data_IF_037175917878
#
_entry.id   IF_037175917878
#
_cell.length_a   1.000
_cell.length_b   1.000
_cell.length_c   1.000
_cell.angle_alpha   90.00
_cell.angle_beta   90.00
_cell.angle_gamma   90.00
#
_symmetry.space_group_name_H-M   'P 1'
#
loop_
_entity.id
_entity.type
_entity.pdbx_description
1 polymer ?
#
# COMPACT_ATOMS: atom_id res chain seq x y z
N UNK A 1 -12.79 13.60 -18.62
CA UNK A 1 -13.13 12.66 -19.96
C UNK A 1 -11.85 11.33 -19.56
N UNK A 2 -11.74 10.70 -18.68
CA UNK A 2 -11.03 9.65 -19.22
C UNK A 2 -10.42 8.79 -19.61
N UNK A 3 -8.98 8.64 -19.95
CA UNK A 3 -8.15 8.43 -21.04
C UNK A 3 -8.42 6.89 -21.83
N UNK A 4 -8.00 6.66 -23.09
CA UNK A 4 -8.55 5.29 -23.96
C UNK A 4 -7.64 4.40 -22.54
N UNK A 5 -6.75 4.62 -22.09
CA UNK A 5 -6.32 3.52 -21.23
C UNK A 5 -7.11 2.89 -19.82
N UNK A 6 -8.07 3.91 -19.30
CA UNK A 6 -8.99 3.48 -18.19
C UNK A 6 -10.24 2.88 -18.51
N UNK A 7 -10.98 3.80 -19.62
CA UNK A 7 -11.94 2.83 -20.15
C UNK A 7 -11.34 1.20 -20.26
N UNK A 8 -10.17 0.82 -21.25
CA UNK A 8 -9.83 -0.53 -21.70
C UNK A 8 -9.53 -1.13 -19.98
N UNK A 9 -9.09 -0.40 -19.18
CA UNK A 9 -8.79 -1.05 -17.91
C UNK A 9 -9.67 -1.50 -17.06
N UNK A 10 -10.47 -0.81 -17.47
CA UNK A 10 -11.76 -1.18 -16.46
C UNK A 10 -12.95 -2.29 -17.20
N UNK A 11 -12.71 -2.31 -18.48
CA UNK A 11 -13.25 -3.47 -19.28
C UNK A 11 -12.44 -4.35 -19.12
N UNK A 12 -11.28 -4.88 -19.21
CA UNK A 12 -10.51 -5.89 -19.08
C UNK A 12 -10.56 -6.62 -17.94
N UNK A 13 -10.48 -5.54 -16.80
CA UNK A 13 -10.88 -6.07 -14.95
C UNK A 13 -12.34 -6.48 -15.22
N UNK A 14 -13.58 -6.23 -15.62
CA UNK A 14 -14.43 -6.60 -15.79
C UNK A 14 -14.56 -8.22 -16.11
N UNK A 15 -14.03 -8.15 -17.53
CA UNK A 15 -13.88 -9.26 -17.92
C UNK A 15 -13.07 -10.86 -17.45
N UNK A 16 -12.17 -10.12 -16.71
CA UNK A 16 -10.38 -11.00 -16.41
C UNK A 16 -10.74 -11.09 -14.58
N UNK A 17 -12.35 -10.89 -14.16
CA UNK A 17 -12.74 -11.19 -12.58
C UNK A 17 -12.45 -12.28 -12.38
N UNK A 18 -11.58 -12.39 -11.05
CA UNK A 18 -11.38 -14.11 -10.49
C UNK A 18 -12.14 -14.73 -9.68
N UNK A 19 -12.12 -15.43 -9.57
CA UNK A 19 -13.10 -16.57 -8.85
C UNK A 19 -13.66 -15.96 -7.58
N UNK A 20 -14.85 -15.70 -7.56
CA UNK A 20 -15.43 -15.28 -6.22
C UNK A 20 -15.37 -13.68 -6.11
N UNK A 21 -14.97 -12.75 -7.69
CA UNK A 21 -14.83 -11.35 -7.57
C UNK A 21 -15.81 -10.84 -8.96
N UNK A 22 -16.46 -9.94 -9.06
CA UNK A 22 -16.82 -8.96 -10.04
C UNK A 22 -16.95 -7.68 -10.34
N UNK A 23 -16.42 -7.10 -11.01
CA UNK A 23 -17.08 -6.04 -11.45
C UNK A 23 -18.39 -5.44 -11.27
N UNK A 24 -18.81 -4.74 -10.37
CA UNK A 24 -20.16 -4.34 -10.14
C UNK A 24 -21.12 -2.98 -10.80
N UNK A 25 -19.66 -2.42 -11.01
CA UNK A 25 -20.05 -0.89 -12.32
C UNK A 25 -18.63 -0.20 -12.47
N UNK A 26 -18.80 0.73 -13.28
CA UNK A 26 -17.77 1.75 -13.91
C UNK A 26 -18.73 3.17 -13.48
N UNK A 27 -17.50 4.09 -13.32
CA UNK A 27 -17.75 5.16 -13.00
C UNK A 27 -19.23 5.56 -12.33
N UNK A 28 -19.68 4.65 -11.28
CA UNK A 28 -20.47 4.61 -9.96
C UNK A 28 -20.24 5.72 -9.10
N UNK A 29 -21.87 6.67 -9.27
CA UNK A 29 -21.76 7.79 -7.85
C UNK A 29 -21.70 6.91 -6.67
N UNK A 30 -20.88 7.74 -5.83
CA UNK A 30 -21.10 7.36 -4.29
C UNK A 30 -22.23 8.12 -3.57
N UNK A 31 -22.66 9.20 -4.15
CA UNK A 31 -23.38 9.81 -3.23
C UNK A 31 -24.85 9.66 -4.05
N UNK A 32 -26.43 9.78 -3.44
CA UNK A 32 -27.33 9.91 -3.56
C UNK A 32 -27.35 11.28 -4.29
N UNK A 33 -28.45 11.36 -5.01
CA UNK A 33 -28.24 13.16 -6.19
C UNK A 33 -28.53 14.04 -5.52
N UNK A 34 -29.29 13.73 -4.01
CA UNK A 34 -29.94 14.72 -3.07
C UNK A 34 -28.98 15.36 -2.58
N UNK A 35 -27.68 14.79 -2.41
CA UNK A 35 -26.64 15.01 -1.52
C UNK A 35 -25.53 15.38 -2.98
N UNK A 36 -25.38 14.87 -3.75
CA UNK A 36 -24.65 15.38 -4.47
C UNK A 36 -24.75 17.27 -4.87
N UNK A 37 -26.24 17.17 -4.98
CA UNK A 37 -26.77 18.51 -4.68
C UNK A 37 -27.07 19.85 -3.94
N UNK A 38 -26.31 19.22 -2.80
CA UNK A 38 -25.70 19.74 -1.04
C UNK A 38 -24.08 19.79 -1.30
N UNK A 39 -23.58 19.08 -2.09
CA UNK A 39 -22.20 19.39 -1.58
C UNK A 39 -21.63 19.85 -2.78
N UNK A 40 -22.07 19.70 -3.93
CA UNK A 40 -21.97 20.99 -5.27
C UNK A 40 -20.82 20.18 -6.13
N UNK A 41 -21.28 18.88 -5.96
CA UNK A 41 -20.50 18.03 -6.98
C UNK A 41 -20.54 16.72 -6.50
N UNK A 42 -20.75 16.13 -7.67
CA UNK A 42 -21.08 14.05 -7.59
C UNK A 42 -19.90 13.51 -8.42
N UNK A 43 -19.52 12.92 -6.67
CA UNK A 43 -18.46 11.83 -6.88
C UNK A 43 -18.52 10.95 -7.93
N UNK A 44 -17.87 9.91 -8.52
CA UNK A 44 -17.95 9.12 -9.20
C UNK A 44 -16.70 7.92 -9.03
N UNK A 45 -16.35 6.86 -8.63
CA UNK A 45 -15.13 5.73 -8.65
C UNK A 45 -15.14 5.20 -9.93
N UNK A 46 -13.68 5.01 -10.59
CA UNK A 46 -14.02 4.59 -11.73
C UNK A 46 -14.54 2.86 -12.01
N UNK A 47 -13.98 2.15 -10.75
CA UNK A 47 -14.43 0.58 -11.08
C UNK A 47 -15.21 0.67 -9.37
N UNK A 48 -15.95 -0.15 -9.53
CA UNK A 48 -16.93 -0.94 -7.55
C UNK A 48 -16.20 -2.32 -7.95
N UNK A 49 -15.79 -3.18 -7.19
CA UNK A 49 -15.44 -4.02 -7.58
C UNK A 49 -16.09 -5.27 -6.04
N UNK A 50 -16.73 -6.12 -6.77
CA UNK A 50 -17.83 -6.72 -5.43
C UNK A 50 -17.05 -8.39 -5.00
N UNK A 51 -17.47 -9.20 -4.25
CA UNK A 51 -17.36 -10.41 -3.96
C UNK A 51 -18.69 -10.47 -4.40
N UNK A 52 -18.84 -12.47 -4.81
CA UNK A 52 -20.20 -12.79 -5.26
C UNK A 52 -21.09 -13.03 -4.31
N UNK A 53 -20.53 -12.57 -2.93
CA UNK A 53 -21.00 -12.72 -1.73
C UNK A 53 -22.07 -11.77 -1.44
N UNK A 54 -21.68 -10.50 -2.00
CA UNK A 54 -21.80 -9.11 -1.86
C UNK A 54 -21.34 -8.70 -0.36
N UNK A 55 -20.30 -9.35 0.54
CA UNK A 55 -20.12 -8.89 2.27
C UNK A 55 -19.16 -8.35 1.88
N UNK A 56 -18.47 -8.06 0.61
CA UNK A 56 -17.38 -6.97 0.59
C UNK A 56 -17.08 -6.12 -0.74
N UNK A 57 -17.37 -4.65 -0.71
CA UNK A 57 -17.28 -3.81 -1.34
C UNK A 57 -16.14 -2.95 -1.61
N UNK A 58 -15.29 -2.70 -2.73
CA UNK A 58 -14.21 -1.97 -3.11
C UNK A 58 -14.21 -1.40 -4.16
N UNK A 59 -14.12 0.16 -3.88
CA UNK A 59 -14.30 1.16 -4.67
C UNK A 59 -12.89 1.86 -5.41
N UNK A 60 -12.42 1.81 -6.40
CA UNK A 60 -11.36 1.74 -7.25
C UNK A 60 -11.39 3.24 -7.69
N UNK A 61 -9.81 3.67 -7.79
CA UNK A 61 -9.68 4.99 -8.42
C UNK A 61 -8.31 4.55 -9.70
N UNK A 62 -8.25 4.64 -10.57
CA UNK A 62 -7.33 4.49 -11.71
C UNK A 62 -6.88 5.77 -11.86
N UNK A 63 -5.76 6.34 -10.65
CA UNK A 63 -4.79 7.26 -10.93
C UNK A 63 -3.33 7.04 -11.99
N UNK A 64 -4.09 7.33 -13.73
CA UNK A 64 -3.55 6.76 -14.62
C UNK A 64 -3.08 8.84 -15.29
N UNK A 65 -2.41 9.10 -15.25
CA UNK A 65 -1.50 10.49 -16.10
C UNK A 65 -2.32 11.87 -15.12
N UNK A 66 -2.35 11.71 -13.85
CA UNK A 66 -3.78 12.74 -13.12
C UNK A 66 -2.18 13.76 -12.77
N UNK A 67 -2.92 14.74 -12.64
CA UNK A 67 -2.48 16.07 -12.58
C UNK A 67 -2.73 16.16 -11.00
N UNK A 68 -3.62 16.21 -10.51
CA UNK A 68 -4.48 16.44 -8.82
C UNK A 68 -4.81 15.09 -8.29
N UNK A 69 -4.04 13.81 -7.99
CA UNK A 69 -4.56 12.78 -7.68
C UNK A 69 -5.80 12.71 -6.46
N UNK A 70 -5.54 13.82 -5.17
CA UNK A 70 -6.13 13.87 -4.22
C UNK A 70 -7.82 13.68 -4.45
N UNK A 71 -8.18 14.28 -5.69
CA UNK A 71 -9.46 14.86 -5.66
C UNK A 71 -10.08 13.99 -5.05
N UNK A 72 -9.98 12.91 -5.78
CA UNK A 72 -10.93 11.12 -5.32
C UNK A 72 -10.95 10.75 -3.91
N UNK A 73 -9.70 11.23 -3.46
CA UNK A 73 -9.45 10.50 -2.08
C UNK A 73 -10.66 11.82 -1.27
N UNK A 74 -10.58 12.66 -1.11
CA UNK A 74 -11.26 13.52 -0.15
C UNK A 74 -12.80 13.23 -0.92
N UNK A 75 -13.07 13.56 -1.77
CA UNK A 75 -14.50 12.93 -2.68
C UNK A 75 -15.49 12.34 -2.06
N UNK A 76 -14.43 10.92 -1.90
CA UNK A 76 -14.49 9.35 -1.39
C UNK A 76 -14.88 9.69 0.15
N UNK A 77 -13.77 10.40 0.81
CA UNK A 77 -13.49 10.73 3.05
C UNK A 77 -15.02 11.31 2.70
N UNK A 78 -15.21 12.07 2.13
CA UNK A 78 -16.40 13.19 2.17
C UNK A 78 -17.67 12.48 2.35
N UNK A 79 -17.92 11.41 1.30
CA UNK A 79 -19.03 10.62 0.46
C UNK A 79 -19.30 9.21 1.55
N UNK A 80 -18.23 8.71 2.12
CA UNK A 80 -18.19 7.54 3.45
C UNK A 80 -18.65 8.51 4.65
N UNK A 81 -18.99 9.91 4.87
CA UNK A 81 -19.13 10.36 6.28
C UNK A 81 -20.28 10.97 5.89
N UNK A 82 -20.94 11.26 4.96
CA UNK A 82 -22.23 12.48 4.73
C UNK A 82 -23.28 10.34 4.32
N UNK A 83 -22.81 9.76 3.35
CA UNK A 83 -23.43 8.38 3.45
C UNK A 83 -22.68 7.34 3.87
N UNK A 84 -23.29 7.32 5.14
CA UNK A 84 -21.96 5.95 5.82
C UNK A 84 -22.25 4.56 4.69
N UNK A 85 -21.22 4.26 4.35
CA UNK A 85 -21.04 2.74 3.63
C UNK A 85 -19.62 2.35 4.69
N UNK A 86 -19.54 0.67 4.85
CA UNK A 86 -18.59 -0.08 5.28
C UNK A 86 -17.37 -0.86 4.37
N UNK A 87 -17.44 -0.06 3.03
CA UNK A 87 -16.80 -0.05 1.82
C UNK A 87 -15.11 0.06 1.78
N UNK A 88 -14.03 -0.53 1.16
CA UNK A 88 -12.93 -0.34 1.40
C UNK A 88 -13.06 0.78 -0.18
N UNK A 89 -11.64 2.02 -0.10
CA UNK A 89 -11.16 2.36 -1.24
C UNK A 89 -9.85 1.86 -1.93
N UNK A 90 -9.56 1.88 -2.76
CA UNK A 90 -8.27 1.45 -3.56
C UNK A 90 -8.17 2.16 -4.15
N UNK A 91 -6.48 3.26 -4.38
CA UNK A 91 -6.41 4.02 -5.21
C UNK A 91 -5.31 3.73 -6.16
N UNK A 92 -5.31 3.22 -7.19
CA UNK A 92 -4.56 2.04 -8.13
C UNK A 92 -3.63 3.08 -8.99
N UNK A 93 -2.32 3.59 -8.30
CA UNK A 93 -1.74 4.63 -9.21
C UNK A 93 -0.62 4.32 -10.36
N UNK A 94 -0.33 4.86 -11.32
CA UNK A 94 0.46 4.45 -12.53
C UNK A 94 1.58 5.03 -12.43
N UNK A 95 2.92 4.49 -12.86
CA UNK A 95 4.17 5.53 -13.15
C UNK A 95 4.48 6.91 -13.97
N UNK A 96 3.18 6.89 -14.47
CA UNK A 96 3.22 8.30 -14.94
C UNK A 96 2.37 9.24 -14.30
N UNK A 97 2.20 8.99 -12.63
CA UNK A 97 1.88 9.90 -12.35
C UNK A 97 3.39 9.90 -11.13
N UNK A 98 4.05 11.57 -11.37
CA UNK A 98 4.55 11.86 -10.32
C UNK A 98 5.02 11.50 -9.24
N UNK A 99 6.50 11.54 -8.90
CA UNK A 99 6.67 10.93 -7.23
C UNK A 99 6.16 11.19 -6.53
N UNK A 100 6.69 12.99 -6.48
CA UNK A 100 5.90 13.82 -5.38
C UNK A 100 3.83 13.79 -5.49
N UNK A 101 3.69 13.68 -6.19
CA UNK A 101 1.88 13.47 -6.28
C UNK A 101 1.78 11.99 -6.08
N UNK A 102 2.47 11.13 -6.33
CA UNK A 102 1.96 9.74 -5.39
C UNK A 102 1.89 9.73 -4.07
N UNK A 103 3.21 10.35 -3.67
CA UNK A 103 3.50 10.62 -1.98
C UNK A 103 2.21 11.01 -1.60
N UNK A 104 1.66 12.34 -2.06
CA UNK A 104 0.26 13.73 -1.41
C UNK A 104 -0.80 12.00 -1.50
N UNK A 105 -0.60 11.30 -2.62
CA UNK A 105 -1.81 10.31 -2.33
C UNK A 105 -1.94 9.32 -1.62
N UNK A 106 -0.73 8.98 -0.83
CA UNK A 106 -0.41 7.98 0.21
C UNK A 106 -0.49 8.46 1.59
N UNK A 107 -0.23 9.92 1.45
CA UNK A 107 -0.64 10.82 2.45
C UNK A 107 -2.17 10.83 2.80
N UNK A 108 -2.93 11.37 1.74
CA UNK A 108 -4.05 11.18 2.08
C UNK A 108 -4.88 10.07 2.17
N UNK A 109 -4.50 9.04 1.76
CA UNK A 109 -5.11 7.57 2.34
C UNK A 109 -4.43 7.05 3.84
N UNK A 110 -3.80 7.37 3.83
CA UNK A 110 -3.13 7.69 5.81
C UNK A 110 -4.22 8.62 6.51
N UNK A 111 -4.31 9.71 6.01
CA UNK A 111 -5.51 10.89 6.56
C UNK A 111 -7.37 9.85 6.39
N UNK A 112 -7.56 9.37 5.14
CA UNK A 112 -8.40 8.73 4.77
C UNK A 112 -8.53 7.61 6.14
N UNK A 113 -7.71 6.81 6.57
CA UNK A 113 -7.33 5.89 7.65
C UNK A 113 -7.96 6.85 8.69
N UNK A 114 -7.23 7.53 8.67
CA UNK A 114 -7.49 8.73 10.46
C UNK A 114 -9.15 8.69 10.70
N UNK A 115 -9.79 9.15 9.95
CA UNK A 115 -11.13 9.40 9.36
C UNK A 115 -11.96 8.37 9.61
N UNK A 116 -11.59 6.76 9.53
CA UNK A 116 -12.45 5.67 9.96
C UNK A 116 -12.81 5.00 8.39
N UNK A 117 -11.79 5.23 7.41
CA UNK A 117 -12.49 4.74 6.23
C UNK A 117 -11.44 3.84 6.03
N UNK A 118 -11.84 2.67 5.53
CA UNK A 118 -10.55 1.35 4.71
C UNK A 118 -10.31 1.88 3.30
N UNK A 119 -8.94 2.36 3.34
CA UNK A 119 -8.78 3.37 2.02
C UNK A 119 -6.70 3.05 2.17
N UNK A 120 -6.59 2.42 0.97
CA UNK A 120 -4.95 1.78 0.61
C UNK A 120 -4.90 2.31 -1.05
N UNK A 121 -3.34 2.81 -0.97
CA UNK A 121 -2.68 3.17 -2.23
C UNK A 121 -2.24 1.98 -3.13
N UNK A 122 -2.32 1.29 -4.43
CA UNK A 122 -1.40 0.40 -4.80
C UNK A 122 -1.00 0.88 -5.93
N UNK A 123 0.29 0.21 -6.73
CA UNK A 123 0.82 0.25 -8.40
C UNK A 123 -0.31 0.11 -8.96
N UNK A 124 -0.97 0.83 -10.13
CA UNK A 124 -1.30 0.16 -11.24
C UNK A 124 -0.23 -0.22 -12.35
N UNK A 125 -0.46 -1.01 -13.06
CA UNK A 125 1.01 -1.90 -14.03
C UNK A 125 1.91 -1.40 -13.54
N UNK A 126 2.80 -2.05 -12.61
CA UNK A 126 3.59 -1.60 -12.51
C UNK A 126 5.48 -2.37 -12.91
N UNK A 127 4.86 -2.82 -13.77
CA UNK A 127 5.79 -2.96 -14.79
C UNK A 127 6.02 -2.11 -15.99
N UNK A 128 5.33 -0.86 -16.09
CA UNK A 128 5.70 -0.09 -17.20
C UNK A 128 5.79 1.20 -16.50
N UNK A 129 6.85 1.83 -17.44
CA UNK A 129 7.09 3.15 -17.11
C UNK A 129 6.22 4.35 -17.02
N UNK A 130 6.79 5.47 -16.99
CA UNK A 130 5.60 6.62 -17.68
C UNK A 130 5.63 6.94 -18.94
N UNK A 131 6.78 6.84 -19.52
CA UNK A 131 6.36 6.94 -21.36
C UNK A 131 5.64 5.81 -22.10
N UNK A 132 6.08 5.12 -21.34
CA UNK A 132 4.81 3.48 -21.91
C UNK A 132 3.51 3.67 -21.64
N UNK A 133 3.41 4.34 -19.98
CA UNK A 133 1.79 4.03 -19.93
C UNK A 133 1.34 5.49 -20.60
N UNK A 134 1.88 6.53 -20.74
CA UNK A 134 1.46 7.66 -21.74
C UNK A 134 1.57 7.53 -22.91
N UNK A 135 2.17 6.46 -23.73
CA UNK A 135 2.11 5.93 -25.11
C UNK A 135 0.64 4.96 -25.19
N UNK A 136 0.55 4.28 -23.77
CA UNK A 136 -0.89 3.38 -24.11
C UNK A 136 -1.94 4.58 -24.03
N UNK A 137 -2.23 5.09 -23.33
CA UNK A 137 -3.15 6.36 -22.67
C UNK A 137 -3.48 6.78 -24.64
N UNK A 138 -2.73 7.17 -25.08
CA UNK A 138 -2.75 7.44 -26.95
C UNK A 138 -3.92 6.66 -27.75
N UNK A 139 -3.52 5.31 -27.28
CA UNK A 139 -3.68 4.10 -28.19
C UNK A 139 -4.88 4.25 -28.47
N UNK A 140 -5.87 3.78 -29.70
CA UNK A 140 -6.84 3.36 -29.76
C UNK A 140 -7.38 1.82 -29.00
N UNK A 141 -8.44 1.25 -29.17
CA UNK A 141 -8.92 0.45 -28.28
C UNK A 141 -8.06 -0.73 -28.80
N UNK A 142 -8.51 -1.23 -30.20
CA UNK A 142 -7.85 -2.46 -30.78
C UNK A 142 -6.58 -2.76 -30.58
N UNK A 143 -5.45 -1.55 -30.78
CA UNK A 143 -3.91 -1.34 -30.68
C UNK A 143 -3.60 -1.82 -28.70
N UNK A 144 -4.84 -1.09 -28.19
CA UNK A 144 -4.99 -1.42 -26.40
C UNK A 144 -4.91 -2.89 -26.09
N UNK A 145 -6.04 -3.81 -26.80
CA UNK A 145 -6.01 -4.92 -26.68
C UNK A 145 -4.70 -5.99 -27.38
N UNK A 146 -4.13 -5.42 -28.12
CA UNK A 146 -2.60 -6.03 -28.78
C UNK A 146 -1.51 -5.72 -27.52
N UNK A 147 -1.59 -4.49 -27.19
CA UNK A 147 -0.33 -3.61 -26.28
C UNK A 147 -0.24 -3.99 -25.38
N UNK A 148 -1.27 -3.71 -24.29
CA UNK A 148 -1.64 -3.65 -22.55
C UNK A 148 -1.51 -4.94 -22.46
N UNK A 149 -0.37 -4.97 -21.14
CA UNK A 149 -0.41 -6.26 -20.81
C UNK A 149 -1.61 -6.88 -19.88
N UNK A 150 -1.38 -7.98 -19.48
CA UNK A 150 -2.22 -9.25 -18.69
C UNK A 150 -2.54 -7.78 -17.36
N UNK A 151 -3.96 -7.44 -16.62
CA UNK A 151 -4.04 -7.50 -15.65
C UNK A 151 -4.47 -7.91 -14.64
N UNK A 152 -4.26 -9.19 -14.14
CA UNK A 152 -4.03 -10.57 -13.58
C UNK A 152 -2.99 -10.49 -12.56
N UNK A 153 -2.14 -9.66 -12.75
CA UNK A 153 -1.16 -9.23 -11.62
C UNK A 153 -1.86 -8.11 -10.82
N UNK A 154 -2.52 -7.19 -11.69
CA UNK A 154 -2.70 -6.12 -10.92
C UNK A 154 -4.32 -6.48 -10.31
N UNK A 155 -5.26 -7.25 -10.17
CA UNK A 155 -6.21 -7.68 -9.90
C UNK A 155 -5.70 -8.38 -8.39
N UNK A 156 -4.20 -9.28 -8.39
CA UNK A 156 -3.80 -9.77 -7.26
C UNK A 156 -3.40 -9.26 -5.98
N UNK A 157 -3.00 -7.79 -6.98
CA UNK A 157 -1.98 -6.80 -6.12
C UNK A 157 -3.57 -5.79 -5.10
N UNK A 158 -4.64 -5.37 -6.00
CA UNK A 158 -5.69 -5.12 -5.24
C UNK A 158 -6.66 -5.37 -4.23
N UNK A 159 -6.62 -7.08 -4.40
CA UNK A 159 -7.25 -7.83 -3.42
C UNK A 159 -6.45 -8.22 -2.57
N UNK A 160 -5.25 -8.18 -2.47
CA UNK A 160 -3.75 -8.56 -1.08
C UNK A 160 -3.95 -7.18 -0.79
N UNK A 161 -3.76 -5.76 -1.10
CA UNK A 161 -3.62 -4.70 -0.25
C UNK A 161 -4.57 -4.51 0.62
N UNK A 162 -5.90 -4.71 -0.07
CA UNK A 162 -7.44 -4.55 0.65
C UNK A 162 -8.03 -5.37 1.47
N UNK A 163 -7.41 -7.17 1.69
CA UNK A 163 -7.51 -8.07 2.58
C UNK A 163 -7.13 -8.23 3.63
N UNK A 164 -7.62 -8.08 4.78
CA UNK A 164 -6.94 -8.31 6.14
C UNK A 164 -6.64 -9.78 6.17
N UNK A 165 -5.17 -9.44 6.53
CA UNK A 165 -4.41 -10.99 6.81
C UNK A 165 -4.94 -11.59 8.07
N UNK A 166 -4.97 -11.14 8.81
CA UNK A 166 -5.31 -11.72 10.25
C UNK A 166 -6.13 -10.43 11.03
N UNK A 167 -7.26 -10.98 12.03
CA UNK A 167 -8.44 -9.69 12.81
C UNK A 167 -8.09 -10.33 14.37
N UNK A 168 -7.24 -9.34 15.23
CA UNK A 168 -6.81 -9.83 16.86
C UNK A 168 -7.92 -8.62 17.39
N UNK A 169 -8.12 -9.17 18.64
CA UNK A 169 -8.87 -7.96 19.25
C UNK A 169 -9.46 -6.88 18.40
N UNK A 170 -10.41 -7.05 17.65
CA UNK A 170 -10.53 -6.20 16.45
C UNK A 170 -10.87 -5.20 16.11
N UNK A 171 -8.73 -5.62 15.84
CA UNK A 171 -7.49 -4.96 14.68
C UNK A 171 -7.23 -5.99 14.36
N UNK A 172 -8.13 -5.30 12.46
CA UNK A 172 -7.18 -5.98 11.41
C UNK A 172 -5.60 -5.83 11.07
N UNK A 173 -4.72 -6.85 10.73
CA UNK A 173 -3.57 -5.78 10.08
C UNK A 173 -3.72 -6.25 8.84
N UNK A 174 -3.18 -5.22 7.67
CA UNK A 174 -3.01 -5.54 6.64
C UNK A 174 -1.51 -5.48 5.90
N UNK A 175 -1.27 -6.31 5.08
CA UNK A 175 0.31 -5.54 4.05
C UNK A 175 0.08 -4.17 3.43
N UNK A 176 1.14 -3.49 4.04
CA UNK A 176 1.46 -2.05 2.96
C UNK A 176 1.10 -1.97 1.61
N UNK A 177 0.30 -1.09 1.21
CA UNK A 177 -0.15 -1.04 0.13
C UNK A 177 1.32 -0.37 -0.90
N UNK A 178 2.30 0.50 -0.56
CA UNK A 178 2.96 1.05 -1.54
C UNK A 178 4.17 1.53 -0.65
N UNK A 179 5.56 1.98 -0.95
CA UNK A 179 6.60 2.22 -0.66
C UNK A 179 6.48 3.50 0.72
N UNK A 180 5.72 4.62 0.30
CA UNK A 180 5.53 5.46 1.16
C UNK A 180 5.23 4.41 2.82
N UNK A 181 4.35 4.03 2.69
CA UNK A 181 4.02 3.34 4.00
C UNK A 181 4.61 2.65 4.92
N UNK A 182 6.00 2.05 3.95
CA UNK A 182 6.89 1.06 4.43
C UNK A 182 8.07 2.34 5.45
N UNK A 183 8.04 3.56 4.18
CA UNK A 183 8.72 4.59 4.97
C UNK A 183 8.47 4.91 5.85
N UNK A 184 7.26 5.25 6.58
CA UNK A 184 6.56 5.18 7.85
C UNK A 184 6.95 4.50 9.00
N UNK A 185 6.86 3.32 8.50
CA UNK A 185 7.28 2.12 9.49
C UNK A 185 8.59 2.13 10.12
N UNK A 186 9.45 2.42 8.98
CA UNK A 186 11.12 2.41 8.98
C UNK A 186 11.33 3.83 10.36
N UNK A 187 10.57 4.56 10.23
CA UNK A 187 10.87 5.86 11.19
C UNK A 187 10.18 5.64 12.14
N UNK A 188 8.92 5.61 12.46
CA UNK A 188 7.89 4.81 13.60
C UNK A 188 9.07 3.33 14.55
N UNK A 189 9.72 2.64 13.46
CA UNK A 189 10.52 1.69 14.44
C UNK A 189 11.42 2.56 15.20
N UNK A 190 12.29 3.01 13.99
CA UNK A 190 13.41 3.63 15.26
C UNK A 190 12.97 4.36 16.28
N UNK A 191 11.98 5.46 16.36
CA UNK A 191 11.59 6.30 17.40
C UNK A 191 11.12 5.17 18.34
N UNK A 192 10.33 4.46 17.95
CA UNK A 192 10.07 3.29 19.11
C UNK A 192 11.28 2.70 20.08
N UNK A 193 12.32 2.52 19.20
CA UNK A 193 13.63 1.62 20.03
C UNK A 193 14.04 2.59 20.58
N UNK A 194 14.26 3.96 20.30
CA UNK A 194 14.79 4.81 20.86
C UNK A 194 14.69 4.94 22.30
N UNK A 195 13.29 4.27 22.99
CA UNK A 195 12.71 4.70 24.30
C UNK A 195 12.84 2.85 24.64
N UNK A 196 13.13 3.13 26.13
CA UNK A 196 13.25 2.22 26.89
C UNK A 196 11.75 1.19 26.74
N UNK A 197 11.08 2.09 26.75
CA UNK A 197 9.55 1.23 26.93
C UNK A 197 9.38 0.37 25.44
N UNK A 198 9.58 0.79 24.45
CA UNK A 198 9.81 0.21 22.89
C UNK A 198 10.81 -0.98 22.76
N UNK A 199 12.62 -0.67 23.50
CA UNK A 199 13.17 -1.76 23.64
C UNK A 199 12.51 -3.24 24.01
N UNK A 200 12.12 -3.01 25.31
CA UNK A 200 11.18 -3.76 26.05
C UNK A 200 10.07 -4.37 25.75
N UNK A 201 9.65 -4.07 24.61
CA UNK A 201 8.13 -4.29 23.76
C UNK A 201 9.22 -5.40 22.49
N UNK A 202 10.13 -4.76 22.03
CA UNK A 202 11.09 -5.25 20.84
C UNK A 202 11.65 -6.62 21.20
N UNK A 203 12.50 -6.88 22.83
CA UNK A 203 12.86 -7.51 23.12
C UNK A 203 12.09 -8.44 23.40
N UNK A 204 10.35 -8.43 23.54
CA UNK A 204 9.40 -9.13 23.81
C UNK A 204 10.08 -10.15 24.82
N UNK A 205 8.98 -11.21 25.06
CA UNK A 205 9.24 -12.32 26.72
C UNK A 205 10.85 -12.89 26.48
N UNK A 206 11.31 -13.19 25.29
CA UNK A 206 12.41 -14.76 24.78
C UNK A 206 13.45 -13.28 24.76
N UNK A 207 14.17 -12.39 24.55
CA UNK A 207 14.77 -11.37 24.93
C UNK A 207 14.82 -11.41 22.85
N UNK A 208 16.14 -10.41 22.59
CA UNK A 208 16.04 -9.86 21.27
C UNK A 208 15.89 -10.57 20.28
N UNK A 209 15.38 -10.74 19.25
CA UNK A 209 15.14 -11.37 18.17
C UNK A 209 16.64 -11.39 17.38
N UNK A 210 16.74 -12.51 16.24
CA UNK A 210 17.86 -12.39 15.41
C UNK A 210 17.00 -11.71 14.05
N UNK A 211 17.30 -11.07 13.18
CA UNK A 211 16.36 -10.23 11.99
C UNK A 211 17.49 -10.58 11.07
N UNK A 212 17.06 -10.64 9.97
CA UNK A 212 17.53 -11.18 8.50
C UNK A 212 16.92 -10.21 7.50
N UNK A 213 16.71 -9.85 7.02
CA UNK A 213 15.53 -8.78 6.22
C UNK A 213 15.64 -7.20 7.21
N UNK A 214 15.94 -6.53 6.03
CA UNK A 214 15.41 -4.89 6.16
C UNK A 214 15.12 -4.27 5.46
N UNK A 215 14.43 -3.25 5.53
CA UNK A 215 14.23 -2.51 4.68
C UNK A 215 15.06 -0.99 4.97
N UNK A 216 15.79 -0.41 3.94
CA UNK A 216 16.37 1.12 4.26
C UNK A 216 15.55 1.70 3.60
N UNK A 217 15.41 3.28 4.19
CA UNK A 217 14.72 3.96 3.79
C UNK A 217 16.31 5.02 3.33
N UNK A 218 16.46 5.88 1.99
CA UNK A 218 17.42 6.75 1.88
C UNK A 218 17.05 8.08 2.32
N UNK A 219 16.09 8.64 2.47
CA UNK A 219 15.95 10.12 2.52
C UNK A 219 16.54 10.22 4.08
N UNK A 220 16.06 9.47 4.74
CA UNK A 220 16.03 9.62 6.48
C UNK A 220 17.52 8.83 7.11
N UNK A 221 18.64 7.85 5.69
CA UNK A 221 19.42 7.24 6.29
C UNK A 221 19.11 6.40 7.26
N UNK A 222 18.00 5.76 7.48
CA UNK A 222 17.40 4.94 8.49
C UNK A 222 16.98 3.18 8.08
N UNK A 223 16.91 2.41 8.96
CA UNK A 223 16.79 1.13 8.58
C UNK A 223 15.57 1.05 9.46
N UNK A 224 15.09 -0.20 9.03
CA UNK A 224 14.35 -1.14 9.83
C UNK A 224 14.13 -2.71 9.78
N UNK A 225 13.68 -3.67 10.62
CA UNK A 225 12.99 -5.01 10.32
C UNK A 225 12.42 -5.09 9.11
N UNK A 226 12.41 -5.56 8.21
CA UNK A 226 10.96 -5.64 7.20
C UNK A 226 10.27 -6.43 7.41
N UNK A 227 10.02 -7.03 8.51
CA UNK A 227 8.26 -7.64 8.92
C UNK A 227 7.68 -6.66 9.77
N UNK A 228 8.36 -5.59 10.18
CA UNK A 228 7.98 -4.81 10.87
C UNK A 228 7.41 -4.03 9.91
N UNK A 229 7.95 -3.21 8.56
CA UNK A 229 7.63 -2.46 7.59
C UNK A 229 6.56 -2.94 6.73
N UNK A 230 6.28 -3.95 6.48
CA UNK A 230 5.11 -4.67 6.03
C UNK A 230 3.94 -4.68 6.00
N UNK A 231 3.95 -4.28 6.99
CA UNK A 231 2.10 -4.35 7.66
C UNK A 231 2.10 -2.72 7.81
N UNK A 232 0.89 -2.37 8.10
CA UNK A 232 -0.19 -1.93 8.80
C UNK A 232 -1.21 -2.22 9.52
N UNK A 233 -2.18 -1.60 10.72
CA UNK A 233 -2.90 -1.70 11.09
C UNK A 233 -4.57 -1.55 10.36
N UNK A 234 -5.17 -1.75 10.39
CA UNK A 234 -6.93 -1.05 9.93
C UNK A 234 -7.04 -0.22 11.29
N UNK A 235 -7.79 0.86 10.57
CA UNK A 235 -8.43 1.46 11.63
C UNK A 235 -7.81 2.51 12.25
N UNK A 236 -6.77 3.53 11.61
CA UNK A 236 -6.60 4.98 11.41
C UNK A 236 -5.03 5.30 11.95
N UNK A 237 -4.44 4.54 12.94
CA UNK A 237 -3.14 4.73 12.85
C UNK A 237 -2.20 5.09 10.97
N UNK A 238 -0.76 5.57 11.73
CA UNK A 238 -0.10 6.02 10.65
C UNK A 238 0.28 5.30 10.50
N UNK A 239 0.58 4.10 10.88
CA UNK A 239 1.77 3.06 10.52
C UNK A 239 1.57 2.02 11.84
N UNK A 240 2.41 1.09 11.25
CA UNK A 240 2.86 -0.01 12.66
C UNK A 240 4.00 0.60 13.30
N UNK A 241 3.28 0.19 14.87
CA UNK A 241 4.16 0.89 16.59
C UNK A 241 4.91 -0.46 17.06
N UNK A 242 5.47 -0.09 17.73
CA UNK A 242 6.00 -1.67 18.75
C UNK A 242 5.13 -1.89 19.62
N UNK A 243 4.13 -1.26 20.10
CA UNK A 243 2.72 -1.86 21.00
C UNK A 243 2.08 -3.07 20.17
N UNK A 244 1.76 -2.45 19.02
CA UNK A 244 0.97 -3.39 18.37
C UNK A 244 1.86 -4.69 17.65
N UNK A 245 2.94 -4.30 17.67
CA UNK A 245 3.57 -5.33 16.94
C UNK A 245 4.13 -6.66 17.54
N UNK A 246 4.56 -6.04 18.85
CA UNK A 246 4.51 -6.91 20.16
C UNK A 246 3.28 -7.83 20.34
N UNK A 247 1.93 -7.17 20.19
CA UNK A 247 0.86 -8.10 20.13
C UNK A 247 0.26 -9.06 18.91
N UNK A 248 1.14 -9.04 17.97
CA UNK A 248 0.73 -9.69 17.11
C UNK A 248 1.90 -11.04 17.09
N UNK A 249 2.57 -10.98 18.03
CA UNK A 249 3.68 -12.13 18.44
C UNK A 249 3.17 -13.92 18.43
N UNK A 250 4.33 -14.47 17.81
CA UNK A 250 4.30 -15.87 17.72
C UNK A 250 3.15 -16.92 17.69
N UNK A 251 1.93 -16.59 17.69
CA UNK A 251 0.90 -17.88 17.33
C UNK A 251 0.24 -17.23 16.09
N UNK A 252 0.63 -16.14 15.45
CA UNK A 252 -0.20 -15.74 13.91
C UNK A 252 0.54 -16.52 13.28
N UNK A 253 0.70 -17.30 12.10
CA UNK A 253 0.88 -18.13 10.74
C UNK A 253 1.05 -16.73 10.02
N UNK A 254 0.51 -15.73 9.87
CA UNK A 254 0.39 -15.06 8.64
C UNK A 254 1.17 -14.09 8.82
N UNK A 255 1.83 -13.96 9.78
CA UNK A 255 2.79 -12.76 10.48
C UNK A 255 4.09 -13.47 10.42
N UNK A 256 4.58 -13.52 8.79
CA UNK A 256 5.78 -14.69 8.69
C UNK A 256 6.62 -13.18 7.96
N UNK A 257 8.05 -13.77 8.41
CA UNK A 257 9.24 -13.29 7.71
C UNK A 257 9.25 -12.92 6.19
N UNK A 258 8.70 -14.65 5.62
CA UNK A 258 8.75 -14.71 4.40
C UNK A 258 8.12 -14.02 3.20
N UNK A 259 6.88 -13.89 4.26
CA UNK A 259 5.61 -13.50 3.39
C UNK A 259 5.81 -12.27 3.69
N UNK A 260 6.58 -11.26 4.19
CA UNK A 260 6.94 -9.76 4.57
C UNK A 260 7.91 -9.65 3.56
N UNK A 261 8.68 -10.14 3.49
CA UNK A 261 9.97 -9.84 2.39
C UNK A 261 9.65 -9.84 1.07
N UNK A 262 8.72 -11.32 0.83
CA UNK A 262 7.83 -11.29 -0.54
C UNK A 262 7.25 -10.17 -0.56
N UNK A 263 6.19 -9.39 0.10
CA UNK A 263 5.31 -8.16 -0.09
C UNK A 263 6.15 -7.05 -0.64
N UNK A 264 7.04 -6.69 0.64
CA UNK A 264 8.18 -5.88 0.08
C UNK A 264 8.89 -5.82 -1.29
N UNK A 265 9.43 -7.21 -1.50
CA UNK A 265 9.82 -7.45 -3.06
C UNK A 265 8.33 -6.91 -4.29
N UNK A 266 7.21 -7.83 -4.07
CA UNK A 266 5.87 -7.14 -4.85
C UNK A 266 5.97 -5.75 -4.88
N UNK A 267 5.82 -4.69 -3.93
CA UNK A 267 5.54 -3.54 -3.66
C UNK A 267 6.65 -2.73 -4.89
N UNK A 268 7.77 -3.15 -5.18
CA UNK A 268 8.77 -2.66 -5.80
C UNK A 268 10.38 -2.76 -5.75
N UNK A 269 10.57 -2.91 -3.77
CA UNK A 269 11.51 -2.75 -3.33
C UNK A 269 12.64 -3.82 -4.43
N UNK A 270 13.79 -3.49 -4.02
CA UNK A 270 15.33 -4.23 -4.36
C UNK A 270 15.85 -4.54 -3.84
N UNK A 271 16.36 -5.64 -3.71
CA UNK A 271 17.62 -6.32 -2.89
C UNK A 271 18.50 -5.57 -3.28
N UNK A 272 19.35 -4.71 -2.42
CA UNK A 272 20.52 -4.23 -2.63
C UNK A 272 21.67 -5.11 -2.48
N UNK A 273 22.80 -5.47 -3.19
CA UNK A 273 24.39 -5.99 -3.20
C UNK A 273 24.97 -4.71 -2.53
N UNK A 274 24.84 -3.36 -2.43
CA UNK A 274 25.83 -2.67 -2.69
C UNK A 274 26.60 -2.73 -1.38
N UNK A 275 27.91 -2.73 -1.55
CA UNK A 275 28.93 -2.66 -0.37
C UNK A 275 29.12 -1.52 0.58
N UNK A 276 28.91 0.01 0.29
CA UNK A 276 28.68 1.03 1.01
C UNK A 276 27.18 0.87 1.77
N UNK A 277 25.88 0.74 1.18
CA UNK A 277 24.90 0.66 2.06
C UNK A 277 25.29 -0.58 3.27
N UNK A 278 25.69 -1.65 2.90
CA UNK A 278 26.18 -2.42 4.01
C UNK A 278 27.27 -1.98 5.23
N UNK A 279 28.11 -1.09 4.57
CA UNK A 279 28.83 0.04 5.62
C UNK A 279 27.63 0.66 6.47
N UNK A 280 26.92 0.94 6.12
CA UNK A 280 26.16 2.22 6.33
C UNK A 280 25.23 1.09 7.88
N UNK A 281 24.44 0.20 7.13
CA UNK A 281 23.76 -0.55 7.50
C UNK A 281 24.84 -0.86 9.46
N UNK A 282 25.40 -1.26 8.92
CA UNK A 282 26.35 -1.40 10.28
C UNK A 282 27.09 -0.60 11.13
N UNK A 283 26.92 0.74 10.46
CA UNK A 283 27.13 1.82 12.00
C UNK A 283 25.82 2.20 12.36
N UNK A 284 24.62 1.84 11.29
CA UNK A 284 23.42 1.97 12.12
C UNK A 284 22.69 1.17 13.01
N UNK A 285 23.67 -0.04 12.75
CA UNK A 285 23.44 -1.60 13.82
C UNK A 285 23.98 -0.94 14.98
N UNK A 286 24.92 -1.09 15.11
CA UNK A 286 26.10 -0.69 16.10
C UNK A 286 25.43 0.79 17.29
N UNK A 287 24.91 1.85 16.26
CA UNK A 287 24.45 3.13 17.04
C UNK A 287 22.92 2.03 17.83
N UNK A 288 22.33 1.14 17.89
CA UNK A 288 20.99 0.73 17.71
C UNK A 288 21.43 -0.40 19.15
N UNK A 289 23.48 -0.51 19.68
CA UNK A 289 23.60 -1.28 20.17
C UNK A 289 23.17 -2.86 20.46
N UNK A 290 22.74 -3.31 21.90
CA UNK A 290 22.37 -4.68 21.83
C UNK A 290 20.50 -5.17 21.55
N UNK A 291 19.63 -4.18 20.95
CA UNK A 291 18.55 -4.10 20.54
C UNK A 291 17.73 -4.55 19.32
N UNK A 292 18.59 -5.50 18.37
CA UNK A 292 19.08 -5.69 17.06
C UNK A 292 19.90 -6.22 17.17
N UNK A 293 19.44 -7.83 17.11
CA UNK A 293 20.38 -9.09 16.58
C UNK A 293 20.61 -9.27 15.15
N UNK A 294 21.61 -9.17 14.40
CA UNK A 294 21.56 -9.75 13.20
C UNK A 294 22.09 -11.22 12.79
N UNK A 295 21.07 -11.93 12.47
CA UNK A 295 21.32 -13.55 12.19
C UNK A 295 22.47 -13.97 11.21
N UNK A 296 23.16 -13.02 10.32
CA UNK A 296 24.15 -13.10 9.04
C UNK A 296 25.34 -12.09 9.58
N UNK A 297 26.28 -12.27 8.84
CA UNK A 297 27.24 -11.42 8.96
C UNK A 297 26.66 -10.56 7.51
N UNK A 298 26.02 -11.09 6.88
CA UNK A 298 25.48 -10.28 5.13
C UNK A 298 24.34 -9.89 5.63
N UNK A 299 23.01 -8.91 5.97
CA UNK A 299 21.64 -8.62 6.35
C UNK A 299 20.99 -8.51 4.73
N UNK A 300 20.09 -9.03 4.41
CA UNK A 300 19.58 -8.88 3.08
C UNK A 300 18.80 -7.61 3.52
N UNK A 301 19.19 -6.26 2.72
CA UNK A 301 18.82 -5.24 2.97
C UNK A 301 18.00 -4.63 1.48
N UNK A 302 16.45 -4.73 1.74
CA UNK A 302 15.51 -3.72 0.80
C UNK A 302 15.80 -2.64 0.46
N UNK A 303 15.65 -2.17 -0.96
CA UNK A 303 15.65 -0.21 -1.07
C UNK A 303 14.19 -0.13 -2.23
N UNK A 304 14.15 1.03 -1.87
CA UNK A 304 12.70 1.44 -2.39
C UNK A 304 13.32 1.82 -3.73
N UNK A 305 11.73 1.67 -4.74
CA UNK A 305 12.00 1.78 -5.93
C UNK A 305 12.31 3.69 -5.87
N UNK A 306 13.43 4.06 -7.46
CA UNK A 306 13.75 5.37 -7.01
C UNK A 306 12.89 6.45 -7.47
N UNK A 307 11.50 5.87 -7.58
CA UNK A 307 10.68 7.26 -7.66
C UNK A 307 9.64 7.48 -6.38
N UNK A 308 9.98 7.08 -5.35
CA UNK A 308 9.81 6.34 -3.97
C UNK A 308 10.22 7.38 -3.25
N UNK A 309 11.33 7.81 -3.75
CA UNK A 309 12.49 8.91 -2.79
C UNK A 309 12.77 10.28 -3.30
#
# INVERSE_FOLDING_TARGET
>A
MSGNLARHIQHTLGETAPRGWRVAGTERRLLATELEGRVGYAPAADLVIENTTGTRRIWVELEISRADPVANHAKFAIASRLQRFDDTFVAMVSRHVTGGRRALCSHAITMMRQLGVDAFQTSLLPQLDGAEIKRLNHLSRPELVAACPSLAPDWERLLTVSAPLTERDGRRILFIGDPVEAAWNVHQWNLDVATEAGRALWAGKRGFRAVEHFVWWPPAGLFAPCKFTAFVPAGGALGMNMAMYADLDESEPLFDGRRAWTHIERIGFVRSEDPALHERFWRWQRAQGEVLRVKRDRPLIWVPPGWAT
#
